data_IF_413260023260
#
_entry.id   IF_413260023260
#
_cell.length_a   1.000
_cell.length_b   1.000
_cell.length_c   1.000
_cell.angle_alpha   90.00
_cell.angle_beta   90.00
_cell.angle_gamma   90.00
#
_symmetry.space_group_name_H-M   'P 1'
#
loop_
_entity.id
_entity.type
_entity.pdbx_description
1 polymer ?
#
# COMPACT_ATOMS: atom_id res chain seq x y z
N UNK A 1 17.11 -18.43 35.61
CA UNK A 1 17.02 -18.65 34.12
C UNK A 1 16.21 -18.08 33.43
N UNK A 2 15.98 -17.03 32.77
CA UNK A 2 14.73 -16.48 31.87
C UNK A 2 14.46 -17.44 30.71
N UNK A 3 12.57 -17.09 30.33
CA UNK A 3 12.27 -18.16 29.58
C UNK A 3 12.65 -17.73 28.23
N UNK A 4 13.76 -18.71 27.55
CA UNK A 4 13.99 -18.52 26.05
C UNK A 4 12.83 -18.10 24.88
N UNK A 5 12.22 -16.97 24.86
CA UNK A 5 10.98 -16.62 23.63
C UNK A 5 11.74 -17.51 22.75
N UNK A 6 11.01 -18.92 22.53
CA UNK A 6 10.94 -19.52 21.38
C UNK A 6 10.56 -18.93 20.04
N UNK A 7 11.25 -17.99 19.10
CA UNK A 7 11.11 -17.44 18.34
C UNK A 7 10.43 -18.26 16.91
N UNK A 8 9.30 -18.64 17.39
CA UNK A 8 8.19 -18.89 16.23
C UNK A 8 6.98 -18.51 16.67
N UNK A 9 6.80 -17.12 16.51
CA UNK A 9 6.06 -16.38 15.75
C UNK A 9 5.42 -16.39 14.25
N UNK A 10 4.47 -17.10 13.74
CA UNK A 10 3.92 -17.42 12.39
C UNK A 10 3.87 -15.56 11.67
N UNK A 11 4.94 -15.77 10.91
CA UNK A 11 5.19 -14.65 9.70
C UNK A 11 3.77 -15.33 8.89
N UNK A 12 2.71 -14.86 8.49
CA UNK A 12 2.27 -15.59 7.60
C UNK A 12 2.67 -14.94 6.27
N UNK A 13 3.14 -15.47 5.16
CA UNK A 13 4.02 -15.35 4.23
C UNK A 13 5.80 -16.66 4.23
N UNK A 14 5.77 -16.85 2.85
CA UNK A 14 7.09 -18.03 2.34
C UNK A 14 7.87 -16.90 2.44
N UNK A 15 8.55 -16.61 3.33
CA UNK A 15 10.02 -16.36 3.43
C UNK A 15 10.91 -16.97 2.89
N UNK A 16 11.68 -16.92 1.72
CA UNK A 16 13.13 -17.89 1.21
C UNK A 16 13.57 -16.53 1.41
N UNK A 17 14.58 -16.55 2.64
CA UNK A 17 15.68 -15.36 2.49
C UNK A 17 17.04 -16.79 2.68
N UNK A 18 17.81 -16.26 1.35
CA UNK A 18 18.52 -17.41 1.08
C UNK A 18 19.52 -16.79 1.83
N UNK A 19 20.12 -18.11 2.47
CA UNK A 19 21.13 -18.08 4.24
C UNK A 19 22.43 -17.60 3.10
N UNK A 20 23.09 -16.61 4.38
CA UNK A 20 24.78 -16.68 3.96
C UNK A 20 25.02 -17.56 4.12
N UNK A 21 26.02 -18.13 3.19
CA UNK A 21 27.25 -19.14 3.85
C UNK A 21 28.58 -18.61 4.50
N UNK A 22 28.64 -18.26 6.21
CA UNK A 22 29.39 -18.11 6.27
C UNK A 22 30.43 -18.67 6.35
N UNK A 23 30.09 -20.92 6.97
CA UNK A 23 30.88 -22.09 6.88
C UNK A 23 30.30 -23.07 6.55
N UNK A 24 30.80 -23.80 6.31
CA UNK A 24 30.18 -25.30 5.90
C UNK A 24 30.80 -26.91 7.16
N UNK A 25 30.03 -27.44 7.07
CA UNK A 25 30.62 -28.89 7.81
C UNK A 25 29.49 -29.82 7.65
N UNK A 26 30.21 -30.99 8.11
CA UNK A 26 29.18 -32.59 8.08
C UNK A 26 29.75 -33.06 9.25
N UNK A 27 28.63 -33.90 9.38
CA UNK A 27 28.87 -34.41 10.82
C UNK A 27 27.99 -35.86 10.28
N UNK A 28 28.94 -36.76 10.67
CA UNK A 28 28.89 -38.57 10.42
C UNK A 28 28.48 -38.83 11.78
N UNK A 29 26.83 -39.42 11.22
CA UNK A 29 25.90 -40.03 12.65
C UNK A 29 25.54 -41.58 12.55
N UNK A 30 25.95 -42.28 13.34
CA UNK A 30 25.13 -44.24 12.99
C UNK A 30 23.92 -44.15 13.10
N UNK A 31 23.26 -44.47 11.66
CA UNK A 31 21.73 -44.62 11.83
C UNK A 31 20.58 -44.84 12.81
N UNK A 32 21.40 -45.73 13.98
CA UNK A 32 20.90 -46.42 15.13
C UNK A 32 20.87 -45.22 16.10
N UNK A 33 21.80 -44.14 16.08
CA UNK A 33 21.47 -42.87 17.35
C UNK A 33 20.80 -41.87 17.15
N UNK A 34 20.16 -41.65 18.18
CA UNK A 34 19.51 -40.10 18.45
C UNK A 34 20.44 -39.05 17.93
N UNK A 35 19.87 -38.19 16.60
CA UNK A 35 21.08 -37.08 16.04
C UNK A 35 21.17 -35.94 17.26
N UNK A 36 22.66 -35.92 17.91
CA UNK A 36 22.94 -34.66 18.84
C UNK A 36 22.93 -33.24 18.45
N UNK A 37 21.58 -32.38 17.77
CA UNK A 37 21.33 -30.91 17.49
C UNK A 37 22.48 -30.70 18.81
N UNK A 38 22.44 -30.35 19.40
CA UNK A 38 23.07 -29.52 20.35
C UNK A 38 24.72 -29.39 20.04
N UNK A 39 25.53 -30.43 19.79
CA UNK A 39 27.08 -30.18 18.74
C UNK A 39 26.64 -29.15 17.25
N UNK A 40 25.56 -29.43 16.79
CA UNK A 40 25.39 -29.20 15.75
C UNK A 40 25.54 -27.30 15.45
N UNK A 41 24.22 -26.64 16.67
CA UNK A 41 23.84 -26.07 17.16
C UNK A 41 25.28 -24.69 17.62
N UNK A 42 25.70 -25.71 18.63
CA UNK A 42 27.10 -25.14 19.19
C UNK A 42 28.43 -24.90 17.90
N UNK A 43 28.55 -25.43 17.08
CA UNK A 43 29.02 -25.24 16.08
C UNK A 43 28.71 -23.97 14.98
N UNK A 44 27.17 -23.99 14.69
CA UNK A 44 26.95 -22.84 14.52
C UNK A 44 27.23 -21.73 14.97
N UNK A 45 27.11 -22.35 16.34
CA UNK A 45 27.32 -20.33 17.02
C UNK A 45 28.33 -19.82 17.53
N UNK A 46 29.66 -21.01 17.67
CA UNK A 46 30.99 -21.03 17.09
C UNK A 46 31.34 -20.62 15.67
N UNK A 47 30.72 -20.28 14.72
CA UNK A 47 31.03 -20.20 13.49
C UNK A 47 30.27 -18.89 13.48
N UNK A 48 29.16 -18.58 13.80
CA UNK A 48 28.63 -17.09 13.98
C UNK A 48 29.38 -16.22 14.65
N UNK A 49 29.84 -16.60 15.93
CA UNK A 49 30.55 -15.72 16.96
C UNK A 49 32.20 -15.12 16.57
N UNK A 50 33.00 -15.98 15.76
CA UNK A 50 33.75 -15.58 14.77
C UNK A 50 34.00 -15.27 13.90
N UNK A 51 32.84 -15.13 12.94
CA UNK A 51 32.75 -14.62 11.70
C UNK A 51 32.10 -13.18 12.10
N UNK A 52 31.13 -12.54 13.17
CA UNK A 52 30.94 -11.20 13.96
C UNK A 52 32.25 -10.76 14.65
N UNK A 53 32.91 -11.80 15.19
CA UNK A 53 33.84 -10.77 15.90
C UNK A 53 35.53 -10.69 14.74
N UNK A 54 35.54 -11.05 13.52
CA UNK A 54 36.41 -11.05 12.68
C UNK A 54 36.01 -10.13 12.19
N UNK A 55 35.03 -8.88 11.89
CA UNK A 55 34.29 -7.41 11.40
C UNK A 55 33.56 -6.51 12.37
N UNK A 56 34.71 -6.23 13.51
CA UNK A 56 34.19 -5.25 14.33
C UNK A 56 33.61 -4.38 13.99
N UNK A 57 33.14 -3.62 12.89
CA UNK A 57 32.50 -2.63 12.64
C UNK A 57 31.34 -2.82 11.47
N UNK A 58 29.86 -2.00 11.30
CA UNK A 58 29.63 -2.12 10.58
C UNK A 58 29.22 -2.22 9.41
N UNK A 59 30.48 -1.47 9.11
CA UNK A 59 31.21 -1.10 7.23
C UNK A 59 31.69 -2.18 6.96
N UNK A 60 32.77 -2.71 7.68
CA UNK A 60 33.69 -4.11 7.51
C UNK A 60 33.19 -5.28 7.49
N UNK A 61 32.01 -5.27 7.98
CA UNK A 61 30.96 -6.97 8.27
C UNK A 61 30.01 -6.69 6.73
N UNK A 62 29.19 -5.64 6.33
CA UNK A 62 28.66 -5.36 4.96
C UNK A 62 29.49 -5.70 4.09
N UNK A 63 30.65 -5.03 3.77
CA UNK A 63 31.43 -5.45 2.95
C UNK A 63 32.23 -6.80 3.01
N UNK A 64 32.04 -7.40 4.13
CA UNK A 64 32.13 -9.26 4.30
C UNK A 64 30.52 -10.03 3.39
N UNK A 65 29.85 -9.36 3.85
CA UNK A 65 28.55 -9.81 3.28
C UNK A 65 29.23 -9.64 1.78
N UNK A 66 29.14 -8.99 1.01
CA UNK A 66 29.61 -8.42 -0.13
C UNK A 66 30.35 -9.00 -1.18
N UNK A 67 31.59 -9.63 -0.42
CA UNK A 67 32.69 -9.91 -1.03
C UNK A 67 32.55 -11.90 -1.17
N UNK A 68 31.28 -12.05 -0.43
CA UNK A 68 30.82 -13.70 -0.29
C UNK A 68 30.33 -14.34 -1.48
N UNK A 69 29.58 -13.11 -2.45
CA UNK A 69 29.29 -14.03 -3.97
C UNK A 69 28.52 -14.93 -4.19
N UNK A 70 27.88 -14.79 -3.42
CA UNK A 70 26.53 -15.89 -3.28
C UNK A 70 25.24 -16.17 -4.38
N UNK A 71 25.49 -14.62 -5.34
CA UNK A 71 24.79 -14.97 -6.29
C UNK A 71 23.19 -14.18 -5.79
N UNK A 72 22.77 -13.94 -5.28
CA UNK A 72 21.84 -13.09 -4.42
C UNK A 72 21.44 -11.83 -5.85
N UNK A 73 20.79 -12.10 -6.08
CA UNK A 73 19.74 -11.07 -6.95
C UNK A 73 19.69 -9.70 -6.14
N UNK A 74 20.25 -8.49 -6.68
CA UNK A 74 21.00 -7.17 -6.31
C UNK A 74 19.49 -6.64 -5.63
N UNK A 75 18.29 -6.76 -6.00
CA UNK A 75 17.23 -6.12 -5.44
C UNK A 75 16.58 -7.01 -4.05
N UNK A 76 17.87 -8.54 -3.75
CA UNK A 76 17.44 -8.81 -1.96
C UNK A 76 18.68 -8.49 -1.81
N UNK A 77 19.54 -7.90 -1.91
CA UNK A 77 21.10 -7.76 -1.22
C UNK A 77 20.76 -6.71 -0.05
N UNK A 78 20.45 -5.75 0.01
CA UNK A 78 19.94 -4.29 0.52
C UNK A 78 19.27 -5.38 1.95
N UNK A 79 17.91 -5.51 1.64
CA UNK A 79 16.90 -6.31 2.92
C UNK A 79 17.82 -7.90 3.79
N UNK A 80 18.50 -8.70 2.54
CA UNK A 80 19.57 -9.49 3.52
C UNK A 80 20.77 -9.04 4.53
N UNK A 81 21.34 -7.57 3.89
CA UNK A 81 22.55 -7.02 4.74
C UNK A 81 21.74 -6.78 6.16
N UNK A 82 20.61 -5.92 5.88
CA UNK A 82 19.60 -5.34 7.29
C UNK A 82 19.53 -6.70 8.02
N UNK A 83 19.15 -7.83 7.40
CA UNK A 83 18.67 -8.96 8.50
C UNK A 83 19.90 -9.77 9.03
N UNK A 84 21.23 -9.61 8.22
CA UNK A 84 22.58 -9.95 9.21
C UNK A 84 22.94 -9.35 9.68
N UNK A 85 22.87 -7.54 9.64
CA UNK A 85 23.07 -6.80 10.69
C UNK A 85 22.24 -6.82 12.26
N UNK A 86 21.18 -7.53 12.05
CA UNK A 86 20.05 -7.77 13.38
C UNK A 86 20.75 -9.01 14.04
N UNK A 87 20.62 -10.21 13.21
CA UNK A 87 21.41 -10.88 13.59
C UNK A 87 23.05 -11.13 14.38
N UNK A 88 23.68 -9.78 13.71
CA UNK A 88 25.05 -10.20 14.00
C UNK A 88 24.87 -9.31 16.07
N UNK A 89 23.47 -8.62 16.26
CA UNK A 89 23.67 -7.74 17.55
C UNK A 89 23.43 -6.29 17.12
N UNK A 90 23.77 -6.14 15.65
CA UNK A 90 23.70 -4.73 14.90
C UNK A 90 22.57 -3.56 14.66
N UNK A 91 21.54 -3.83 15.76
CA UNK A 91 20.24 -3.50 14.89
C UNK A 91 20.63 -2.16 15.54
N UNK A 92 21.27 -1.11 16.07
CA UNK A 92 21.06 0.65 15.59
C UNK A 92 21.77 0.36 14.38
N UNK A 93 22.70 -0.10 13.65
CA UNK A 93 23.22 0.08 12.53
C UNK A 93 21.57 -0.53 11.19
N UNK A 94 21.52 -1.55 11.64
CA UNK A 94 20.25 -1.84 10.92
C UNK A 94 19.46 -0.86 10.79
N UNK A 95 19.03 -0.60 11.41
CA UNK A 95 17.90 0.54 11.85
C UNK A 95 18.44 1.41 10.50
N UNK A 96 19.42 2.26 10.89
CA UNK A 96 20.00 3.44 10.06
C UNK A 96 20.51 3.04 8.88
N UNK A 97 20.49 1.50 8.37
CA UNK A 97 20.59 1.29 6.45
C UNK A 97 19.51 0.95 6.18
N UNK A 98 18.47 0.74 6.56
CA UNK A 98 16.60 0.48 6.35
C UNK A 98 16.44 2.29 5.98
N UNK A 99 16.31 2.87 7.29
CA UNK A 99 15.90 4.46 6.95
C UNK A 99 16.79 5.04 5.91
N UNK A 100 17.81 5.07 5.97
CA UNK A 100 18.39 5.73 4.37
C UNK A 100 17.76 4.88 3.21
N UNK A 101 17.68 3.98 3.21
CA UNK A 101 17.02 2.98 1.80
C UNK A 101 15.88 3.66 1.67
N UNK A 102 14.87 3.61 2.62
CA UNK A 102 14.09 3.82 2.95
C UNK A 102 13.31 5.63 2.11
N UNK A 103 14.60 6.55 2.91
CA UNK A 103 14.58 7.50 2.46
C UNK A 103 14.85 7.92 0.92
N UNK A 104 15.86 7.04 0.39
CA UNK A 104 16.41 6.83 -1.02
C UNK A 104 15.78 6.74 -1.79
N UNK A 105 13.78 5.95 -1.63
CA UNK A 105 12.95 5.24 -2.05
C UNK A 105 13.31 4.17 -2.49
N UNK A 106 14.33 3.46 -2.20
CA UNK A 106 14.63 1.92 -2.28
C UNK A 106 13.51 1.30 -1.39
N UNK A 107 13.17 0.00 -1.95
CA UNK A 107 12.04 -0.42 -1.02
C UNK A 107 12.64 -2.35 -0.91
N UNK A 108 12.39 -3.42 -0.24
CA UNK A 108 12.64 -4.67 -0.28
C UNK A 108 11.92 -5.36 -1.00
N UNK A 109 12.10 -6.49 -1.82
CA UNK A 109 10.74 -7.39 -2.28
C UNK A 109 11.03 -8.48 -1.59
N UNK A 110 9.91 -8.61 -0.47
CA UNK A 110 9.11 -9.81 0.59
C UNK A 110 8.08 -9.81 0.64
N UNK A 111 7.57 -8.77 0.75
CA UNK A 111 6.29 -8.52 1.29
C UNK A 111 5.20 -8.24 0.23
N UNK A 112 3.98 -8.68 0.26
CA UNK A 112 2.96 -8.43 -0.51
C UNK A 112 2.18 -6.90 -0.25
N UNK A 113 1.87 -6.54 1.12
CA UNK A 113 1.22 -5.11 1.95
C UNK A 113 2.43 -4.56 2.16
N UNK A 114 3.61 -4.36 2.20
CA UNK A 114 3.76 -3.36 3.08
C UNK A 114 5.61 -3.07 2.77
N UNK A 115 5.79 -2.73 2.71
CA UNK A 115 8.03 -2.05 2.50
C UNK A 115 8.65 -3.43 3.52
N UNK A 116 9.37 -4.60 3.35
CA UNK A 116 9.82 -5.44 4.38
C UNK A 116 10.99 -4.67 5.14
N UNK A 117 12.00 -3.68 4.41
CA UNK A 117 12.73 -2.49 5.00
C UNK A 117 11.94 -2.17 6.38
N UNK A 118 10.46 -1.46 6.23
CA UNK A 118 9.64 -0.41 7.35
C UNK A 118 9.66 -1.77 8.40
N UNK A 119 9.56 -2.70 8.28
CA UNK A 119 9.51 -3.96 8.83
C UNK A 119 11.07 -4.23 9.95
N UNK A 120 11.71 -4.04 8.83
CA UNK A 120 12.93 -4.51 9.36
C UNK A 120 13.51 -3.50 10.43
N UNK A 121 13.47 -2.31 9.86
CA UNK A 121 13.49 -1.05 10.78
C UNK A 121 13.04 -0.76 12.13
N UNK A 122 11.89 -0.76 11.95
CA UNK A 122 10.74 -1.12 13.17
C UNK A 122 11.39 -1.96 14.64
N UNK A 123 11.82 -3.36 13.91
CA UNK A 123 12.10 -4.46 14.87
C UNK A 123 13.23 -4.01 15.24
N UNK A 124 14.41 -3.20 14.53
CA UNK A 124 15.83 -3.27 15.04
C UNK A 124 15.95 -1.92 16.01
N UNK A 125 14.77 -0.98 15.82
CA UNK A 125 14.23 0.22 16.90
C UNK A 125 14.08 -0.02 17.81
N UNK A 126 13.84 -1.71 18.53
CA UNK A 126 13.78 -2.42 18.85
C UNK A 126 11.82 -2.09 19.41
N UNK A 127 11.26 -2.68 20.72
CA UNK A 127 9.87 -3.05 21.17
C UNK A 127 8.69 -2.23 20.65
N UNK A 128 9.09 -0.69 21.18
CA UNK A 128 8.26 0.27 21.09
C UNK A 128 7.66 0.75 19.75
N UNK A 129 9.16 1.16 19.11
CA UNK A 129 9.50 1.16 17.77
C UNK A 129 8.21 0.13 16.51
N UNK A 130 8.72 -1.38 17.06
CA UNK A 130 8.01 -2.49 16.68
C UNK A 130 6.54 -2.44 16.71
N UNK A 131 6.32 -2.00 18.38
CA UNK A 131 4.79 -1.84 18.16
C UNK A 131 3.92 -0.70 17.67
N UNK A 132 4.59 0.41 17.79
CA UNK A 132 3.87 1.66 16.74
C UNK A 132 3.71 1.59 15.27
N UNK A 133 4.94 0.75 14.77
CA UNK A 133 4.87 0.42 13.35
C UNK A 133 3.59 -0.75 12.92
N UNK A 134 3.25 -1.71 14.04
CA UNK A 134 2.50 -2.38 13.90
C UNK A 134 0.80 -1.64 13.84
N UNK A 135 0.27 -0.50 14.50
CA UNK A 135 -0.29 0.43 15.11
C UNK A 135 -0.59 0.63 13.34
N UNK A 136 0.59 1.54 13.04
CA UNK A 136 0.60 1.99 11.65
C UNK A 136 -0.04 1.49 10.62
N UNK A 137 0.15 0.07 10.83
CA UNK A 137 0.17 -0.87 9.57
C UNK A 137 -1.93 -1.19 9.67
N UNK A 138 -2.87 -0.35 10.49
CA UNK A 138 -4.15 -0.84 10.86
C UNK A 138 -4.87 0.14 8.91
N UNK A 139 -5.35 -0.74 8.49
CA UNK A 139 -5.53 -0.59 7.43
C UNK A 139 -6.70 0.70 7.48
N UNK A 140 -6.37 2.17 6.90
CA UNK A 140 -7.26 3.17 6.69
C UNK A 140 -8.00 3.52 5.30
N UNK A 141 -7.55 2.42 4.26
CA UNK A 141 -8.49 2.84 2.96
C UNK A 141 -8.69 1.29 2.25
N UNK A 142 -9.49 1.21 1.80
CA UNK A 142 -9.86 -0.05 0.77
C UNK A 142 -9.86 0.32 -0.76
N UNK A 143 -8.91 0.27 -1.26
CA UNK A 143 -8.56 0.23 -2.83
C UNK A 143 -9.04 -0.80 -3.74
N UNK A 144 -9.59 -0.63 -4.59
CA UNK A 144 -10.42 -1.51 -6.03
C UNK A 144 -10.00 -1.15 -7.01
N UNK A 145 -9.75 -2.32 -7.88
CA UNK A 145 -9.66 -1.95 -9.33
C UNK A 145 -10.54 -3.11 -9.94
N UNK A 146 -11.31 -2.21 -10.94
CA UNK A 146 -12.28 -3.20 -11.46
C UNK A 146 -12.08 -3.69 -12.81
N UNK A 147 -12.35 -4.80 -13.48
CA UNK A 147 -11.84 -5.55 -14.55
C UNK A 147 -13.29 -6.09 -15.26
N UNK A 148 -13.33 -5.77 -16.76
CA UNK A 148 -14.55 -6.42 -17.27
C UNK A 148 -14.12 -8.02 -17.70
N UNK A 149 -13.21 -8.66 -17.26
CA UNK A 149 -12.82 -9.90 -17.76
C UNK A 149 -12.39 -11.08 -16.90
N UNK A 150 -11.96 -10.09 -15.61
CA UNK A 150 -12.17 -11.36 -14.12
C UNK A 150 -12.68 -11.27 -13.69
N UNK A 151 -12.75 -12.92 -13.24
CA UNK A 151 -13.84 -13.25 -12.22
C UNK A 151 -14.30 -12.50 -11.10
N UNK A 152 -13.28 -11.76 -10.39
CA UNK A 152 -13.11 -10.37 -9.55
C UNK A 152 -12.68 -9.58 -9.81
N UNK A 153 -12.87 -8.40 -9.16
CA UNK A 153 -12.16 -7.78 -8.82
C UNK A 153 -10.68 -7.35 -8.01
N UNK A 154 -9.97 -6.60 -8.36
CA UNK A 154 -8.90 -6.88 -7.30
C UNK A 154 -9.26 -5.77 -6.08
N UNK A 155 -9.65 -6.55 -5.18
CA UNK A 155 -9.34 -5.29 -3.41
C UNK A 155 -8.36 -5.89 -3.04
N UNK A 156 -8.08 -4.62 -1.95
CA UNK A 156 -6.40 -4.64 -1.57
C UNK A 156 -6.85 -3.48 0.03
N UNK A 157 -6.63 -3.34 1.26
CA UNK A 157 -6.46 -2.67 2.07
C UNK A 157 -5.40 -2.01 1.96
N UNK A 158 -5.30 -0.80 2.11
CA UNK A 158 -4.21 -0.23 2.45
C UNK A 158 -4.15 0.66 3.68
N UNK A 159 -2.84 0.64 4.19
CA UNK A 159 -2.32 1.24 5.44
C UNK A 159 -1.69 2.29 5.15
N UNK A 160 -2.03 3.68 5.33
CA UNK A 160 -1.19 5.06 5.12
C UNK A 160 0.08 5.03 5.36
N UNK A 161 0.52 5.88 4.38
CA UNK A 161 2.43 5.73 4.02
C UNK A 161 2.59 4.55 3.97
N UNK A 162 2.27 3.17 3.68
CA UNK A 162 3.02 2.15 3.87
C UNK A 162 2.22 1.06 2.14
N UNK A 163 1.91 1.87 1.41
CA UNK A 163 1.92 1.71 -0.08
C UNK A 163 2.99 1.89 -1.13
N UNK A 164 3.21 0.39 -1.93
CA UNK A 164 4.53 0.48 -3.07
C UNK A 164 4.02 1.32 -3.99
N UNK A 165 3.30 2.35 -4.43
CA UNK A 165 2.87 3.09 -5.73
C UNK A 165 2.08 2.57 -6.96
N UNK A 166 1.42 1.47 -6.23
CA UNK A 166 0.32 0.76 -6.71
C UNK A 166 -0.60 1.32 -8.11
N UNK A 167 -1.01 2.80 -7.13
CA UNK A 167 -2.19 3.58 -7.29
C UNK A 167 -1.79 3.80 -9.12
N UNK A 168 -0.55 4.33 -8.86
CA UNK A 168 0.20 5.29 -10.33
C UNK A 168 0.32 4.02 -11.21
N UNK A 169 0.89 2.95 -11.10
CA UNK A 169 0.95 1.81 -11.87
C UNK A 169 -0.25 1.36 -12.43
N UNK A 170 -1.23 1.38 -11.54
CA UNK A 170 -3.03 0.83 -12.32
C UNK A 170 -3.67 1.46 -13.14
N UNK A 171 -3.52 2.88 -12.65
CA UNK A 171 -4.02 4.11 -13.28
C UNK A 171 -3.41 4.30 -14.62
N UNK A 172 -2.20 4.28 -14.67
CA UNK A 172 -1.99 4.09 -16.37
C UNK A 172 -2.06 2.72 -17.05
N UNK A 173 -2.26 1.67 -16.23
CA UNK A 173 -2.96 0.04 -16.89
C UNK A 173 -3.94 0.30 -17.16
N UNK A 174 -4.60 1.28 -17.68
CA UNK A 174 -6.30 1.66 -17.91
C UNK A 174 -6.21 1.72 -19.19
N UNK A 175 -7.27 1.30 -19.68
CA UNK A 175 -7.67 0.88 -21.17
C UNK A 175 -8.92 1.50 -21.32
N UNK A 176 -9.75 1.90 -20.49
CA UNK A 176 -11.12 1.78 -20.81
C UNK A 176 -12.02 0.58 -20.83
N UNK A 177 -11.30 -0.82 -21.00
CA UNK A 177 -11.97 -1.64 -20.82
C UNK A 177 -11.52 -2.92 -19.76
N UNK A 178 -10.24 -2.95 -19.51
CA UNK A 178 -9.77 -4.14 -18.56
C UNK A 178 -8.58 -4.05 -18.11
N UNK A 179 -7.87 -2.95 -17.53
CA UNK A 179 -8.84 -2.70 -16.14
C UNK A 179 -9.84 -1.73 -16.54
N UNK A 180 -10.87 -1.10 -16.26
CA UNK A 180 -11.30 0.04 -16.83
C UNK A 180 -12.01 1.29 -15.09
N UNK A 181 -12.03 0.68 -14.28
CA UNK A 181 -12.03 2.06 -13.08
C UNK A 181 -11.08 1.18 -12.01
N UNK A 182 -11.01 1.97 -10.55
CA UNK A 182 -10.21 2.37 -9.77
C UNK A 182 -11.05 3.30 -8.29
N UNK A 183 -11.36 2.26 -7.36
CA UNK A 183 -11.75 3.19 -6.56
C UNK A 183 -11.03 3.05 -5.60
N UNK A 184 -10.64 3.97 -4.40
CA UNK A 184 -9.91 4.43 -3.58
C UNK A 184 -10.63 5.02 -2.41
N UNK A 185 -11.40 4.25 -1.32
CA UNK A 185 -12.42 4.50 -0.03
C UNK A 185 -11.39 4.41 1.03
N UNK A 186 -12.04 6.04 1.84
CA UNK A 186 -11.50 6.28 3.29
C UNK A 186 -11.75 5.50 4.06
N UNK A 187 -11.93 4.45 5.15
CA UNK A 187 -12.22 3.85 6.05
C UNK A 187 -12.91 4.61 6.94
N UNK A 188 -13.81 4.70 7.71
CA UNK A 188 -14.13 5.58 8.73
C UNK A 188 -13.32 5.39 9.90
N UNK A 189 -13.01 6.42 11.30
CA UNK A 189 -12.07 6.00 12.33
C UNK A 189 -12.61 4.95 13.15
N UNK A 190 -11.64 4.08 13.73
CA UNK A 190 -11.69 2.83 14.22
C UNK A 190 -12.57 2.55 14.91
N UNK A 191 -13.60 1.63 15.28
CA UNK A 191 -14.65 1.94 16.30
C UNK A 191 -16.11 2.80 15.88
N UNK A 192 -15.72 3.71 14.54
CA UNK A 192 -16.68 4.14 13.98
C UNK A 192 -17.60 2.75 12.96
N UNK A 193 -19.18 2.65 12.83
CA UNK A 193 -19.98 1.72 11.87
C UNK A 193 -19.66 2.94 10.60
N UNK A 194 -19.56 2.38 9.12
CA UNK A 194 -19.43 2.70 7.99
C UNK A 194 -20.90 2.82 7.57
N UNK A 195 -21.37 4.12 7.41
CA UNK A 195 -22.75 4.76 6.82
C UNK A 195 -22.22 5.37 5.91
N UNK A 196 -23.80 5.75 4.98
CA UNK A 196 -23.41 6.62 3.92
C UNK A 196 -23.17 8.33 4.20
N UNK A 197 -23.42 8.68 5.36
CA UNK A 197 -22.88 9.74 6.15
C UNK A 197 -21.35 10.21 6.50
N UNK A 198 -20.79 8.75 6.24
CA UNK A 198 -19.36 8.96 6.35
C UNK A 198 -18.32 8.24 4.85
N UNK A 199 -19.53 8.06 3.80
CA UNK A 199 -18.86 7.80 2.87
C UNK A 199 -17.66 8.71 2.20
N UNK A 200 -16.77 8.37 1.93
CA UNK A 200 -15.51 9.19 1.24
C UNK A 200 -14.50 8.01 0.47
N UNK A 201 -14.61 8.76 -0.63
CA UNK A 201 -14.08 7.89 -1.80
C UNK A 201 -13.38 8.97 -3.41
N UNK A 202 -12.60 8.31 -3.81
CA UNK A 202 -12.10 8.66 -5.44
C UNK A 202 -12.41 7.92 -5.83
N UNK A 203 -13.09 7.70 -7.19
CA UNK A 203 -13.23 6.71 -8.37
C UNK A 203 -12.49 7.45 -9.90
N UNK A 204 -11.63 6.71 -10.30
CA UNK A 204 -11.71 6.92 -11.66
C UNK A 204 -12.00 6.09 -12.72
N UNK A 205 -12.81 6.45 -13.87
CA UNK A 205 -12.91 5.60 -15.01
C UNK A 205 -12.38 6.05 -16.46
N UNK A 206 -12.26 5.49 -17.12
CA UNK A 206 -11.63 5.24 -18.83
C UNK A 206 -10.49 4.84 -18.50
N UNK A 207 -9.38 5.00 -19.72
CA UNK A 207 -8.63 5.06 -20.36
C UNK A 207 -7.08 5.77 -19.49
N UNK A 208 -5.94 5.38 -19.50
CA UNK A 208 -4.59 6.07 -19.30
C UNK A 208 -4.60 7.71 -19.96
N UNK A 209 -5.23 7.66 -21.04
CA UNK A 209 -4.70 8.91 -21.61
C UNK A 209 -6.14 9.99 -21.30
N UNK A 210 -7.29 9.25 -20.98
CA UNK A 210 -8.76 9.92 -20.67
C UNK A 210 -9.96 9.24 -19.89
N UNK A 211 -9.53 9.90 -18.28
CA UNK A 211 -10.48 9.60 -17.38
C UNK A 211 -11.19 10.60 -16.92
N UNK A 212 -12.65 9.89 -16.16
CA UNK A 212 -13.15 11.02 -15.21
C UNK A 212 -12.99 10.46 -13.93
N UNK A 213 -13.35 11.52 -13.01
CA UNK A 213 -12.81 11.36 -11.74
C UNK A 213 -14.22 11.98 -10.83
N UNK A 214 -14.36 11.08 -10.13
CA UNK A 214 -16.01 11.31 -8.67
C UNK A 214 -14.97 10.95 -7.51
N UNK A 215 -15.62 12.27 -6.94
CA UNK A 215 -15.72 12.22 -5.94
C UNK A 215 -16.91 12.44 -4.83
N UNK A 216 -16.69 11.42 -3.62
CA UNK A 216 -17.99 11.40 -2.74
C UNK A 216 -17.12 11.70 -1.23
N UNK A 217 -18.29 12.76 -0.70
CA UNK A 217 -17.66 13.11 0.48
C UNK A 217 -19.21 13.75 1.63
N UNK A 218 -19.53 13.45 2.77
CA UNK A 218 -20.36 13.87 3.62
C UNK A 218 -19.99 15.18 2.96
N UNK A 219 -21.91 15.65 3.25
CA UNK A 219 -22.31 16.72 2.86
C UNK A 219 -23.93 16.95 1.94
N UNK A 220 -24.37 17.94 1.51
CA UNK A 220 -25.76 18.20 0.67
C UNK A 220 -26.98 18.41 1.72
N UNK A 221 -27.47 18.20 3.15
CA UNK A 221 -27.95 18.46 4.22
C UNK A 221 -29.31 19.64 3.50
N UNK A 222 -28.99 20.62 2.47
CA UNK A 222 -29.88 21.29 2.37
C UNK A 222 -31.02 20.46 1.59
N UNK A 223 -30.61 19.04 0.72
CA UNK A 223 -30.85 18.77 -0.43
C UNK A 223 -31.52 17.50 0.24
N UNK A 224 -31.58 17.10 1.46
CA UNK A 224 -31.86 16.16 2.08
C UNK A 224 -31.03 15.13 1.98
N UNK A 225 -28.93 15.10 1.85
CA UNK A 225 -28.76 13.84 1.48
C UNK A 225 -27.50 13.97 3.26
N UNK A 226 -27.00 13.26 3.20
CA UNK A 226 -25.84 12.70 4.03
C UNK A 226 -24.30 12.79 2.98
N UNK A 227 -24.55 12.29 2.16
CA UNK A 227 -23.30 12.35 1.20
C UNK A 227 -23.65 12.84 -0.29
N UNK A 228 -22.57 13.06 -0.89
CA UNK A 228 -23.20 13.56 -2.34
C UNK A 228 -21.52 13.62 -2.93
N UNK A 229 -22.07 12.76 -4.26
CA UNK A 229 -21.02 12.55 -5.17
C UNK A 229 -21.06 13.12 -6.61
N UNK A 230 -20.01 13.79 -6.77
CA UNK A 230 -19.61 14.74 -7.74
C UNK A 230 -18.64 14.71 -8.63
N UNK A 231 -18.95 14.71 -9.75
CA UNK A 231 -17.46 14.84 -11.05
C UNK A 231 -16.77 15.96 -10.64
N UNK A 232 -15.48 15.66 -10.72
CA UNK A 232 -14.16 16.75 -10.52
C UNK A 232 -13.77 17.68 -11.63
N UNK A 233 -13.87 18.51 -11.94
CA UNK A 233 -13.23 19.15 -12.95
C UNK A 233 -11.94 20.47 -12.24
N UNK A 234 -11.49 20.77 -13.66
CA UNK A 234 -10.33 21.66 -13.91
C UNK A 234 -11.25 22.96 -13.67
N UNK A 235 -10.58 24.00 -12.76
CA UNK A 235 -11.10 25.04 -12.51
C UNK A 235 -11.43 25.66 -13.98
N UNK A 236 -12.15 26.41 -14.13
CA UNK A 236 -13.26 26.66 -15.52
C UNK A 236 -13.50 28.33 -15.79
N UNK A 237 -14.02 28.91 -16.49
CA UNK A 237 -15.02 30.17 -16.34
C UNK A 237 -16.25 29.49 -17.11
N UNK A 238 -16.71 28.88 -17.83
CA UNK A 238 -18.34 28.52 -18.19
C UNK A 238 -18.43 27.10 -18.23
N UNK A 239 -19.25 26.44 -17.70
CA UNK A 239 -19.59 24.80 -17.69
C UNK A 239 -19.44 24.89 -19.49
N UNK A 240 -18.30 24.08 -19.94
CA UNK A 240 -17.97 23.40 -20.99
C UNK A 240 -18.91 22.82 -21.53
N UNK A 241 -19.00 22.83 -23.00
CA UNK A 241 -19.96 21.43 -23.91
C UNK A 241 -19.56 20.20 -23.19
N UNK A 242 -20.15 19.19 -23.20
CA UNK A 242 -19.90 17.80 -23.18
C UNK A 242 -19.43 17.43 -24.40
N UNK A 243 -18.37 17.06 -24.80
CA UNK A 243 -17.79 16.56 -25.88
C UNK A 243 -17.04 16.10 -26.05
N UNK A 244 -16.39 15.38 -25.21
CA UNK A 244 -15.35 14.26 -25.27
C UNK A 244 -16.14 12.89 -24.74
N UNK A 245 -16.20 11.93 -24.69
CA UNK A 245 -16.37 10.73 -24.63
C UNK A 245 -14.76 9.94 -23.98
N UNK A 246 -15.68 9.13 -22.82
CA UNK A 246 -15.12 8.36 -22.16
C UNK A 246 -15.61 6.98 -22.52
N UNK A 247 -14.76 6.31 -22.72
CA UNK A 247 -15.60 4.61 -23.18
C UNK A 247 -15.18 3.71 -21.82
N UNK A 248 -16.56 3.07 -21.58
CA UNK A 248 -16.38 2.14 -20.67
C UNK A 248 -16.57 0.56 -21.20
N UNK A 249 -16.69 -0.69 -20.33
CA UNK A 249 -16.90 -1.74 -20.77
C UNK A 249 -18.88 -1.69 -21.22
N UNK A 250 -19.17 -0.87 -20.96
CA UNK A 250 -21.29 -1.41 -21.00
C UNK A 250 -21.76 0.42 -21.27
N UNK A 251 -21.16 1.28 -21.87
CA UNK A 251 -21.36 2.84 -22.17
C UNK A 251 -20.12 3.31 -22.49
N UNK A 252 -20.81 4.82 -23.32
CA UNK A 252 -20.03 5.86 -23.54
C UNK A 252 -20.65 7.19 -22.76
N UNK A 253 -19.89 7.51 -21.79
CA UNK A 253 -20.15 8.52 -21.17
C UNK A 253 -19.31 9.78 -21.93
N UNK A 254 -20.35 10.56 -22.14
CA UNK A 254 -19.60 12.10 -22.69
C UNK A 254 -19.45 13.05 -21.96
N UNK A 255 -18.60 13.43 -21.40
CA UNK A 255 -18.10 14.57 -20.20
C UNK A 255 -17.23 15.96 -20.86
N UNK A 256 -17.38 17.04 -20.32
CA UNK A 256 -16.70 18.34 -20.59
C UNK A 256 -14.98 17.96 -20.27
N UNK A 257 -14.39 19.06 -21.24
CA UNK A 257 -13.33 18.50 -21.51
C UNK A 257 -12.58 19.03 -19.90
N UNK A 258 -12.57 19.77 -19.29
CA UNK A 258 -12.31 20.53 -18.00
C UNK A 258 -12.75 19.29 -17.13
N UNK A 259 -13.33 18.79 -17.27
CA UNK A 259 -13.63 16.83 -16.18
C UNK A 259 -12.72 15.65 -16.70
N UNK A 260 -11.99 15.62 -18.05
CA UNK A 260 -11.14 14.99 -18.10
C UNK A 260 -9.82 14.75 -17.20
N UNK A 261 -9.44 13.70 -17.19
CA UNK A 261 -7.65 14.06 -16.64
C UNK A 261 -7.06 12.44 -17.16
N UNK A 262 -5.77 12.66 -17.32
CA UNK A 262 -4.67 11.87 -17.28
C UNK A 262 -4.17 11.02 -16.02
N UNK A 263 -3.91 10.08 -16.39
CA UNK A 263 -3.59 9.22 -15.51
C UNK A 263 -2.41 9.54 -14.65
N UNK A 264 -1.46 10.73 -15.20
CA UNK A 264 -0.65 11.79 -14.23
C UNK A 264 -1.08 12.04 -13.68
N UNK A 265 -2.05 12.73 -13.73
CA UNK A 265 -2.93 13.68 -12.52
C UNK A 265 -3.82 13.58 -11.89
N UNK A 266 -4.09 12.24 -12.22
CA UNK A 266 -5.37 11.09 -11.73
C UNK A 266 -4.25 10.69 -10.29
N UNK A 267 -3.50 10.48 -10.89
CA UNK A 267 -2.02 9.53 -9.75
C UNK A 267 -1.65 10.34 -8.81
N UNK A 268 -1.13 11.68 -9.15
CA UNK A 268 -0.79 12.47 -8.08
C UNK A 268 -2.18 13.00 -7.16
N UNK A 269 -3.89 12.70 -7.83
CA UNK A 269 -4.93 13.07 -7.36
C UNK A 269 -5.35 11.90 -6.15
N UNK A 270 -4.87 11.00 -6.10
CA UNK A 270 -5.32 9.13 -5.81
C UNK A 270 -3.96 9.93 -4.69
N UNK A 271 -2.82 9.92 -4.60
CA UNK A 271 -1.57 9.91 -3.69
C UNK A 271 -2.11 10.75 -2.69
N UNK A 272 -2.56 12.17 -3.24
CA UNK A 272 -3.02 13.38 -2.35
C UNK A 272 -4.55 12.72 -1.31
N UNK A 273 -5.47 12.02 -1.45
CA UNK A 273 -6.26 11.76 -1.24
C UNK A 273 -5.84 10.60 -0.14
N UNK A 274 -4.75 9.89 -0.88
CA UNK A 274 -4.32 8.59 -0.08
C UNK A 274 -3.35 9.23 1.31
N UNK A 275 -3.27 10.07 1.13
CA UNK A 275 -2.51 10.73 2.26
C UNK A 275 -3.11 11.77 3.22
N UNK A 276 -4.52 13.01 2.35
CA UNK A 276 -4.98 13.27 3.65
C UNK A 276 -6.13 13.48 3.10
N UNK A 277 -6.86 12.61 2.84
CA UNK A 277 -8.01 12.90 2.82
C UNK A 277 -8.91 13.44 1.75
N UNK A 278 -8.65 14.60 1.19
CA UNK A 278 -8.68 15.45 0.12
C UNK A 278 -8.01 15.37 -0.76
N UNK A 279 -8.64 16.02 -1.92
CA UNK A 279 -8.31 16.34 -3.08
C UNK A 279 -7.60 17.81 -3.39
N UNK A 280 -8.00 18.78 -2.57
CA UNK A 280 -7.20 19.94 -2.73
C UNK A 280 -8.52 21.11 -3.24
N UNK A 281 -7.97 22.48 -3.10
CA UNK A 281 -9.12 23.17 -3.38
C UNK A 281 -9.17 23.79 -4.74
N UNK A 282 -8.08 23.11 -5.48
CA UNK A 282 -7.89 23.60 -7.21
C UNK A 282 -9.10 22.99 -8.36
N UNK A 283 -10.28 22.28 -7.78
CA UNK A 283 -11.15 21.80 -8.38
C UNK A 283 -12.29 22.46 -8.24
N UNK A 284 -13.25 22.23 -9.37
CA UNK A 284 -14.75 22.38 -9.00
C UNK A 284 -15.40 21.10 -8.79
N UNK A 285 -16.31 21.03 -8.39
CA UNK A 285 -17.39 19.95 -8.10
C UNK A 285 -18.42 19.83 -8.85
N UNK A 286 -18.95 19.21 -9.74
CA UNK A 286 -20.39 18.78 -10.26
C UNK A 286 -20.92 17.83 -9.69
N UNK A 287 -22.51 18.34 -8.57
CA UNK A 287 -22.84 17.70 -8.10
C UNK A 287 -23.53 16.44 -8.96
N UNK A 288 -23.27 15.10 -8.78
CA UNK A 288 -24.80 14.28 -9.62
C UNK A 288 -25.40 12.92 -8.97
N UNK A 289 -24.75 13.00 -7.62
CA UNK A 289 -26.02 12.12 -7.43
C UNK A 289 -25.42 12.54 -4.99
N UNK A 290 -26.86 12.65 -4.44
CA UNK A 290 -27.27 12.29 -3.27
C UNK A 290 -27.51 11.54 -3.07
N UNK A 291 -26.46 10.91 -1.54
CA UNK A 291 -27.22 9.86 -1.14
C UNK A 291 -27.74 10.12 0.73
N UNK A 292 -29.22 9.57 0.76
CA UNK A 292 -29.67 9.68 2.42
C UNK A 292 -28.92 8.92 3.03
N UNK A 293 -29.54 8.84 4.28
CA UNK A 293 -28.77 8.42 5.81
C UNK A 293 -29.53 6.78 5.45
N UNK A 294 -30.63 6.36 4.54
CA UNK A 294 -31.24 5.18 4.79
C UNK A 294 -30.88 4.40 3.10
N UNK A 295 -29.71 4.99 2.76
CA UNK A 295 -28.94 4.76 1.16
C UNK A 295 -29.99 5.11 0.05
N UNK A 296 -31.01 5.58 -0.09
CA UNK A 296 -31.65 6.63 -0.56
C UNK A 296 -30.91 7.16 -1.52
N UNK A 297 -31.19 7.19 -3.11
CA UNK A 297 -30.56 7.98 -3.64
C UNK A 297 -31.38 9.62 -4.26
N UNK A 298 -30.69 10.49 -4.34
CA UNK A 298 -31.10 11.39 -5.14
C UNK A 298 -30.19 12.28 -6.33
N UNK A 299 -31.16 11.63 -7.33
CA UNK A 299 -30.48 12.25 -8.44
C UNK A 299 -30.05 14.07 -8.65
N UNK A 300 -28.82 14.19 -8.72
CA UNK A 300 -28.81 15.81 -8.99
C UNK A 300 -28.44 16.41 -10.51
N UNK A 301 -28.31 15.26 -11.69
CA UNK A 301 -27.86 15.73 -12.97
C UNK A 301 -29.49 15.90 -13.36
N UNK A 302 -30.46 16.09 -13.05
CA UNK A 302 -31.47 16.79 -13.27
C UNK A 302 -32.07 17.99 -12.37
N UNK A 303 -32.24 18.63 -13.35
CA UNK A 303 -32.78 19.91 -12.45
C UNK A 303 -34.41 19.96 -11.53
N UNK A 304 -34.08 20.38 -10.42
CA UNK A 304 -35.27 19.73 -9.48
C UNK A 304 -36.79 19.82 -10.38
N UNK A 305 -37.32 18.87 -10.42
CA UNK A 305 -38.63 18.79 -10.79
C UNK A 305 -39.48 19.81 -9.71
N UNK A 306 -39.67 21.23 -10.51
CA UNK A 306 -41.12 22.13 -9.78
C UNK A 306 -42.30 20.87 -10.22
N UNK A 307 -42.75 20.51 -8.92
CA UNK A 307 -43.97 19.74 -8.90
C UNK A 307 -43.56 18.68 -7.45
N UNK A 308 -43.61 19.31 -6.16
CA UNK A 308 -44.71 18.61 -5.48
C UNK A 308 -44.60 19.59 -4.01
N UNK A 309 -44.67 20.78 -3.97
CA UNK A 309 -45.34 21.38 -2.91
C UNK A 309 -46.93 20.15 -2.48
N UNK A 310 -46.15 20.48 -0.99
CA UNK A 310 -47.35 19.52 -0.45
C UNK A 310 -47.99 20.81 -0.04
N UNK A 311 -49.07 20.57 -0.30
CA UNK A 311 -50.44 21.02 0.31
C UNK A 311 -50.74 20.13 1.73
#
# INVERSE_FOLDING_TARGET
>A
MGPQMRINRRVNGAFRVQPLRIEQGSLDVPATDELNWSRVLDAFDRARTQFIAAYPTAADYVLALEQRGDGIAPNRALTRTVTALIAAGRAEEAAQMADQAIAAGESGGMSSTVDVLKYLSAWAKGPQAYSDFRVSLKPTHDYSAMYETKRSDMSVDLSREHHRGMMDRHLHDMDGSDPWAIVLSARPPAGMEADFSRSRYLQAAGSAEAMTIEYCASGGAEIGAVSVRSVIGHRHESPGEHDVDIVLPRSVETISRHEVFTAQEAAEMFERFYRTDTIGDDYVLRPVEGYRADGGLIDLRLPPTRGQEHC
#
